data_IF_404308477409
#
_entry.id   IF_404308477409
#
_cell.length_a   1.000
_cell.length_b   1.000
_cell.length_c   1.000
_cell.angle_alpha   90.00
_cell.angle_beta   90.00
_cell.angle_gamma   90.00
#
_symmetry.space_group_name_H-M   'P 1'
#
loop_
_entity.id
_entity.type
_entity.pdbx_description
1 polymer ?
#
# COMPACT_ATOMS: atom_id res chain seq x y z
N UNK A 1 -3.14 -20.12 -1.69
CA UNK A 1 -2.69 -18.87 -1.41
C UNK A 1 -3.19 -18.20 -2.36
N UNK A 2 -3.36 -16.63 -2.68
CA UNK A 2 -3.63 -16.18 -3.91
C UNK A 2 -2.57 -16.24 -4.66
N UNK A 3 -3.01 -17.15 -5.89
CA UNK A 3 -1.51 -17.53 -6.87
C UNK A 3 -1.58 -16.48 -7.18
N UNK A 4 0.26 -16.52 -7.79
CA UNK A 4 0.51 -15.27 -8.96
C UNK A 4 -0.51 -15.00 -9.92
N UNK A 5 -1.16 -15.79 -10.50
CA UNK A 5 -2.27 -15.83 -11.71
C UNK A 5 -3.56 -15.39 -11.32
N UNK A 6 -3.92 -15.34 -9.79
CA UNK A 6 -5.00 -14.65 -9.18
C UNK A 6 -4.26 -13.30 -9.47
N UNK A 7 -3.54 -13.00 -8.71
CA UNK A 7 -3.03 -11.42 -8.98
C UNK A 7 -3.23 -11.15 -9.92
N UNK A 8 -2.84 -11.54 -10.93
CA UNK A 8 -2.93 -10.85 -12.13
C UNK A 8 -3.92 -10.56 -12.90
N UNK A 9 -5.10 -11.89 -12.60
CA UNK A 9 -6.26 -11.49 -13.06
C UNK A 9 -6.71 -10.36 -12.15
N UNK A 10 -6.72 -9.84 -10.99
CA UNK A 10 -6.95 -9.06 -10.09
C UNK A 10 -6.26 -7.58 -10.76
N UNK A 11 -4.75 -7.53 -11.14
CA UNK A 11 -4.22 -6.79 -11.52
C UNK A 11 -5.35 -5.61 -12.70
N UNK A 12 -5.18 -6.43 -13.55
CA UNK A 12 -5.75 -6.39 -15.10
C UNK A 12 -7.24 -5.93 -14.89
N UNK A 13 -7.91 -6.66 -13.90
CA UNK A 13 -9.00 -6.06 -13.81
C UNK A 13 -9.26 -4.40 -13.26
N UNK A 14 -8.54 -4.30 -12.35
CA UNK A 14 -8.17 -2.82 -11.80
C UNK A 14 -7.97 -1.82 -12.87
N UNK A 15 -6.32 -2.60 -13.57
CA UNK A 15 -5.88 -1.75 -14.71
C UNK A 15 -6.76 -1.46 -15.69
N UNK A 16 -7.97 -2.17 -15.73
CA UNK A 16 -8.67 -2.12 -17.52
C UNK A 16 -10.49 -1.05 -16.70
N UNK A 17 -10.41 -0.95 -14.96
CA UNK A 17 -11.62 0.01 -14.84
C UNK A 17 -10.43 1.22 -14.45
N UNK A 18 -9.20 1.40 -14.39
CA UNK A 18 -9.18 2.73 -13.92
C UNK A 18 -9.30 3.73 -14.97
N UNK A 19 -9.67 4.65 -14.84
CA UNK A 19 -9.87 6.06 -15.59
C UNK A 19 -9.75 7.29 -15.14
N UNK A 20 -9.77 8.47 -15.86
CA UNK A 20 -9.40 9.96 -15.53
C UNK A 20 -10.98 10.35 -14.25
N UNK A 21 -11.96 9.47 -14.52
CA UNK A 21 -13.39 10.04 -13.62
C UNK A 21 -13.59 9.36 -12.56
N UNK A 22 -12.50 8.05 -12.44
CA UNK A 22 -12.77 7.36 -11.32
C UNK A 22 -11.57 7.72 -10.45
N UNK A 23 -11.82 7.03 -8.67
CA UNK A 23 -10.55 6.40 -7.94
C UNK A 23 -10.92 5.28 -7.82
N UNK A 24 -9.59 4.67 -7.18
CA UNK A 24 -9.77 3.24 -6.72
C UNK A 24 -8.76 3.49 -4.96
N UNK A 25 -9.68 2.79 -4.60
CA UNK A 25 -8.87 2.81 -3.10
C UNK A 25 -8.85 0.99 -2.67
N UNK A 26 -7.52 0.51 -3.20
CA UNK A 26 -6.90 -0.79 -3.00
C UNK A 26 -6.26 -1.00 -1.70
N UNK A 27 -7.28 -2.36 -0.67
CA UNK A 27 -6.43 -2.35 0.30
C UNK A 27 -5.93 -3.59 0.88
N UNK A 28 -4.78 -3.52 0.73
CA UNK A 28 -3.60 -4.74 0.61
C UNK A 28 -2.41 -4.93 1.55
N UNK A 29 -2.71 -6.31 2.19
CA UNK A 29 -1.29 -6.57 2.77
C UNK A 29 -0.27 -7.50 1.92
N UNK A 30 -0.51 -7.62 0.70
CA UNK A 30 0.24 -8.53 -0.38
C UNK A 30 1.28 -7.28 -0.94
N UNK A 31 2.52 -7.04 -1.02
CA UNK A 31 3.57 -6.23 -1.61
C UNK A 31 3.75 -5.88 -3.26
N UNK A 32 3.50 -7.68 -3.40
CA UNK A 32 3.54 -8.56 -4.86
C UNK A 32 2.47 -7.60 -5.30
N UNK A 33 0.97 -7.21 -5.33
CA UNK A 33 0.70 -6.83 -5.95
C UNK A 33 0.08 -5.09 -6.43
N UNK A 34 1.53 -4.56 -5.68
CA UNK A 34 2.07 -3.50 -6.26
C UNK A 34 3.37 -3.23 -7.60
N UNK A 35 3.54 -4.30 -7.68
CA UNK A 35 3.98 -4.91 -8.97
C UNK A 35 3.33 -5.13 -10.04
N UNK A 36 2.02 -4.91 -9.51
CA UNK A 36 1.06 -5.52 -11.56
C UNK A 36 0.09 -4.08 -11.03
N UNK A 37 0.21 -3.15 -10.27
CA UNK A 37 -0.60 -2.04 -10.22
C UNK A 37 0.27 -1.08 -9.46
N UNK A 38 0.27 0.09 -10.32
CA UNK A 38 1.04 1.29 -9.40
C UNK A 38 0.22 2.06 -9.22
N UNK A 39 0.01 2.47 -7.61
CA UNK A 39 -0.74 3.45 -6.93
C UNK A 39 0.23 4.85 -7.22
N UNK A 40 -0.65 5.79 -7.06
CA UNK A 40 -0.11 7.36 -6.99
C UNK A 40 0.03 7.68 -5.47
N UNK A 41 -0.89 6.86 -4.70
CA UNK A 41 -0.56 7.15 -3.29
C UNK A 41 -0.31 5.89 -2.69
N UNK A 42 0.75 5.80 -1.47
CA UNK A 42 0.44 4.44 -0.15
C UNK A 42 0.21 5.11 0.78
N UNK A 43 -1.03 4.58 1.29
CA UNK A 43 -1.18 5.04 2.65
C UNK A 43 -0.84 3.36 4.13
N UNK A 44 -0.23 4.06 4.99
CA UNK A 44 0.29 2.75 6.04
C UNK A 44 -0.87 3.24 7.05
N UNK A 45 -1.36 2.27 7.35
CA UNK A 45 -2.40 2.56 8.47
C UNK A 45 -2.22 1.54 9.94
N UNK A 46 -2.82 2.02 10.99
CA UNK A 46 -2.53 1.50 12.35
C UNK A 46 -3.48 2.12 13.00
N UNK A 47 -3.67 1.39 14.07
CA UNK A 47 -4.24 2.00 15.07
C UNK A 47 -5.78 2.65 14.42
N UNK A 48 -6.46 2.46 13.60
CA UNK A 48 -7.35 3.07 12.74
C UNK A 48 -7.24 4.64 12.35
N UNK A 49 -5.95 4.81 12.32
CA UNK A 49 -5.27 6.02 11.34
C UNK A 49 -4.10 6.23 10.45
N UNK A 50 -4.03 6.78 9.64
CA UNK A 50 -3.17 6.72 8.51
C UNK A 50 -2.23 7.55 9.55
N UNK A 51 -0.97 6.48 9.57
CA UNK A 51 0.77 6.76 9.67
C UNK A 51 1.40 7.30 9.36
N UNK A 52 1.22 6.99 7.78
CA UNK A 52 2.66 7.06 6.94
C UNK A 52 1.31 7.38 5.55
N UNK A 53 2.13 8.59 5.10
CA UNK A 53 1.83 8.38 3.05
C UNK A 53 2.47 8.87 2.37
N UNK A 54 2.88 8.30 1.37
CA UNK A 54 3.92 8.83 0.20
C UNK A 54 3.92 7.88 -1.28
N UNK A 55 4.70 8.38 -2.18
CA UNK A 55 4.08 7.83 -2.94
C UNK A 55 4.57 5.92 -3.59
N UNK A 56 5.08 5.74 -4.54
CA UNK A 56 5.32 4.28 -5.02
C UNK A 56 6.31 4.39 -4.45
N UNK A 57 7.09 4.58 -3.90
CA UNK A 57 8.57 4.34 -3.39
C UNK A 57 8.49 3.76 -1.98
N UNK A 58 7.33 4.42 -1.04
CA UNK A 58 6.71 4.04 -0.01
C UNK A 58 6.43 2.88 0.13
N UNK A 59 6.09 1.98 -1.00
CA UNK A 59 5.35 0.55 -0.64
C UNK A 59 7.02 -0.46 -0.73
N UNK A 60 7.92 -0.24 -1.51
CA UNK A 60 9.52 -0.46 -2.01
C UNK A 60 9.41 -0.29 -0.68
N UNK A 61 9.58 0.65 0.13
CA UNK A 61 10.46 0.60 1.30
C UNK A 61 10.00 -0.32 2.04
N UNK A 62 8.38 -0.48 1.93
CA UNK A 62 7.86 -1.36 2.76
C UNK A 62 8.51 -2.92 2.84
N UNK A 63 8.44 -3.34 1.66
CA UNK A 63 8.81 -4.56 1.22
C UNK A 63 10.36 -4.47 1.08
N UNK A 64 11.30 -4.08 1.42
CA UNK A 64 12.49 -3.93 1.74
C UNK A 64 12.97 -4.42 3.42
N UNK A 65 12.57 -3.10 3.50
CA UNK A 65 12.29 -2.89 5.51
C UNK A 65 11.66 -3.61 6.30
N UNK A 66 10.17 -3.68 5.71
CA UNK A 66 9.10 -3.87 6.70
C UNK A 66 8.13 -2.76 7.45
N UNK A 67 7.60 -3.12 7.95
CA UNK A 67 6.58 -1.74 8.66
C UNK A 67 6.84 -1.48 10.10
N UNK A 68 8.26 -2.49 10.74
CA UNK A 68 8.48 -1.78 11.71
C UNK A 68 8.95 -0.45 11.92
N UNK A 69 9.88 0.09 11.11
CA UNK A 69 10.44 1.46 11.05
C UNK A 69 9.88 2.50 11.07
N UNK A 70 8.15 2.37 10.36
CA UNK A 70 7.13 3.40 10.52
C UNK A 70 6.20 3.29 11.64
N UNK A 71 5.69 1.67 12.25
CA UNK A 71 5.12 1.85 13.18
C UNK A 71 6.26 2.18 14.52
N UNK A 72 7.36 2.37 14.56
CA UNK A 72 8.54 3.22 15.59
C UNK A 72 7.93 4.07 15.47
N UNK A 73 8.50 4.93 14.41
CA UNK A 73 8.33 6.22 13.89
C UNK A 73 6.70 7.16 14.43
N UNK A 74 5.65 6.04 14.34
CA UNK A 74 4.57 6.66 15.05
C UNK A 74 4.26 6.79 16.35
N UNK A 75 4.70 5.52 16.96
CA UNK A 75 4.58 5.02 18.43
C UNK A 75 5.65 6.60 18.80
N UNK A 76 6.58 6.77 18.54
CA UNK A 76 7.50 8.03 18.91
C UNK A 76 6.82 9.12 18.89
N UNK A 77 6.06 9.37 17.87
CA UNK A 77 4.99 10.35 17.69
C UNK A 77 3.99 10.81 19.17
N UNK A 78 3.70 9.55 19.05
CA UNK A 78 2.25 9.59 19.80
C UNK A 78 2.57 9.94 21.36
N UNK A 79 3.81 9.24 21.79
CA UNK A 79 4.76 9.29 22.81
C UNK A 79 5.03 10.98 23.33
N UNK A 80 5.31 11.33 22.19
CA UNK A 80 5.56 13.01 22.02
C UNK A 80 4.79 14.32 22.63
N UNK A 81 3.57 14.13 22.15
CA UNK A 81 2.51 13.94 22.26
C UNK A 81 1.58 14.39 23.40
#
# INVERSE_FOLDING_TARGET
>A
GLDIDALRVVANGVNGLASPDNAIILVTHYQRLLNYITPDYVHVMQDGQIIKTGGRELALELESRGYDWVRAEFERARAAA
#
